data_IF_618112896184
#
_entry.id   IF_618112896184
#
_cell.length_a   1.000
_cell.length_b   1.000
_cell.length_c   1.000
_cell.angle_alpha   90.00
_cell.angle_beta   90.00
_cell.angle_gamma   90.00
#
_symmetry.space_group_name_H-M   'P 1'
#
loop_
_entity.id
_entity.type
_entity.pdbx_description
1 polymer ?
#
# COMPACT_ATOMS: atom_id res chain seq x y z
N UNK A 1 -24.27 -4.08 14.53
CA UNK A 1 -22.71 -4.09 13.42
C UNK A 1 -23.31 -5.54 13.57
N UNK A 2 -23.41 -6.19 11.90
CA UNK A 2 -23.33 -7.60 10.99
C UNK A 2 -21.99 -7.54 11.89
N UNK A 3 -21.69 -9.30 11.54
CA UNK A 3 -20.70 -10.08 11.62
C UNK A 3 -20.16 -9.85 10.43
N UNK A 4 -18.70 -10.09 10.05
CA UNK A 4 -18.19 -10.49 9.15
C UNK A 4 -18.75 -11.58 7.73
N UNK A 5 -19.02 -11.34 7.36
CA UNK A 5 -19.87 -11.87 6.41
C UNK A 5 -18.60 -12.81 5.79
N UNK A 6 -18.59 -14.07 5.60
CA UNK A 6 -17.73 -14.87 4.61
C UNK A 6 -18.39 -15.36 3.41
N UNK A 7 -17.98 -14.98 2.07
CA UNK A 7 -17.93 -15.28 1.06
C UNK A 7 -16.90 -16.33 0.40
N UNK A 8 -17.45 -17.20 0.17
CA UNK A 8 -16.35 -17.95 -0.65
C UNK A 8 -16.58 -17.90 -1.98
N UNK A 9 -15.83 -17.35 -2.96
CA UNK A 9 -16.21 -17.08 -4.41
C UNK A 9 -15.43 -18.03 -5.21
N UNK A 10 -15.73 -19.22 -5.78
CA UNK A 10 -15.47 -19.92 -6.57
C UNK A 10 -15.58 -19.95 -8.26
N UNK A 11 -15.18 -20.43 -8.73
CA UNK A 11 -15.24 -19.93 -10.03
C UNK A 11 -14.95 -19.11 -11.10
N UNK A 12 -14.07 -18.50 -10.59
CA UNK A 12 -13.21 -17.32 -11.11
C UNK A 12 -12.00 -17.58 -11.22
N UNK A 13 -11.32 -18.19 -12.50
CA UNK A 13 -10.32 -18.04 -13.30
C UNK A 13 -9.35 -17.28 -13.16
N UNK A 14 -8.04 -17.38 -13.27
CA UNK A 14 -7.12 -16.39 -12.89
C UNK A 14 -7.58 -15.56 -13.91
N UNK A 15 -7.34 -14.16 -13.48
CA UNK A 15 -7.62 -12.55 -14.33
C UNK A 15 -9.00 -12.49 -14.23
N UNK A 16 -9.89 -13.25 -13.69
CA UNK A 16 -10.92 -12.55 -13.47
C UNK A 16 -11.35 -12.06 -11.91
N UNK A 17 -10.72 -12.47 -11.41
CA UNK A 17 -10.47 -12.15 -10.01
C UNK A 17 -10.11 -10.35 -9.62
N UNK A 18 -9.57 -9.72 -10.83
CA UNK A 18 -9.41 -8.18 -10.70
C UNK A 18 -10.67 -7.40 -11.18
N UNK A 19 -12.01 -8.31 -11.93
CA UNK A 19 -13.25 -7.72 -12.07
C UNK A 19 -14.12 -7.79 -10.62
N UNK A 20 -13.71 -9.11 -9.53
CA UNK A 20 -14.33 -8.99 -8.94
C UNK A 20 -13.90 -8.02 -7.92
N UNK A 21 -12.70 -7.91 -7.53
CA UNK A 21 -11.81 -6.53 -6.55
C UNK A 21 -12.42 -5.17 -7.35
N UNK A 22 -13.12 -5.07 -8.39
CA UNK A 22 -13.67 -3.80 -9.13
C UNK A 22 -14.91 -3.91 -8.84
N UNK A 23 -15.21 -4.81 -8.73
CA UNK A 23 -16.88 -5.00 -7.97
C UNK A 23 -17.35 -4.25 -6.56
N UNK A 24 -16.05 -5.02 -6.04
CA UNK A 24 -16.28 -5.05 -4.63
C UNK A 24 -16.34 -3.64 -3.89
N UNK A 25 -14.97 -2.96 -4.90
CA UNK A 25 -14.54 -1.17 -4.86
C UNK A 25 -15.71 -0.21 -5.16
N UNK A 26 -16.39 -0.82 -6.55
CA UNK A 26 -17.65 0.02 -6.73
C UNK A 26 -18.82 0.52 -5.63
N UNK A 27 -18.63 -0.52 -5.01
CA UNK A 27 -19.42 -0.39 -3.55
C UNK A 27 -18.93 0.53 -2.61
N UNK A 28 -17.84 1.76 -3.11
CA UNK A 28 -17.59 2.79 -2.33
C UNK A 28 -16.62 2.11 -1.08
N UNK A 29 -16.30 1.33 -0.54
CA UNK A 29 -15.78 1.18 0.32
C UNK A 29 -13.93 0.73 -0.13
N UNK A 30 -13.18 0.86 0.60
CA UNK A 30 -11.74 0.38 0.18
C UNK A 30 -11.36 -0.89 0.35
N UNK A 31 -10.99 -1.76 -0.49
CA UNK A 31 -10.74 -2.98 -0.96
C UNK A 31 -9.23 -3.34 -0.43
N UNK A 32 -9.41 -4.52 0.93
CA UNK A 32 -8.05 -5.40 0.35
C UNK A 32 -7.56 -6.44 0.40
N UNK A 33 -6.66 -6.36 -0.86
CA UNK A 33 -6.66 -7.91 -1.47
C UNK A 33 -4.87 -7.96 -0.97
N UNK A 34 -5.42 -9.46 0.15
CA UNK A 34 -3.85 -10.48 0.08
C UNK A 34 -3.58 -11.39 -0.66
N UNK A 35 -2.71 -11.04 -1.55
CA UNK A 35 -2.19 -12.61 -2.41
C UNK A 35 -1.17 -13.50 -1.66
N UNK A 36 -1.25 -14.48 -2.31
CA UNK A 36 -0.84 -15.52 -1.82
C UNK A 36 1.06 -15.15 -1.51
N UNK A 37 1.57 -14.43 -2.84
CA UNK A 37 3.07 -14.14 -2.93
C UNK A 37 2.95 -13.37 -4.29
N UNK A 38 4.01 -12.45 -4.14
CA UNK A 38 4.39 -11.12 -4.81
C UNK A 38 4.19 -11.25 -6.63
N UNK A 39 4.11 -12.90 -6.90
CA UNK A 39 4.33 -12.68 -8.43
C UNK A 39 2.73 -12.50 -9.13
N UNK A 40 1.78 -13.35 -7.93
CA UNK A 40 0.30 -12.82 -7.99
C UNK A 40 -0.56 -11.56 -7.68
N UNK A 41 0.61 -11.17 -6.48
CA UNK A 41 0.43 -9.66 -6.21
C UNK A 41 0.56 -8.54 -7.28
N UNK A 42 1.73 -8.95 -8.31
CA UNK A 42 1.93 -8.34 -9.49
C UNK A 42 0.98 -8.75 -10.60
N UNK A 43 0.27 -9.81 -10.72
CA UNK A 43 0.31 -10.35 -11.75
C UNK A 43 -1.61 -10.12 -11.32
N UNK A 44 -2.07 -9.37 -10.15
CA UNK A 44 -3.53 -9.07 -9.58
C UNK A 44 -3.16 -7.68 -10.00
N UNK A 45 -2.15 -6.98 -10.05
CA UNK A 45 -1.96 -5.05 -10.31
C UNK A 45 -1.86 -5.17 -12.12
N UNK A 46 -1.41 -5.98 -12.72
CA UNK A 46 -1.26 -6.17 -14.08
C UNK A 46 -2.98 -5.90 -14.80
N UNK A 47 -3.67 -7.01 -14.05
CA UNK A 47 -5.02 -7.43 -14.36
C UNK A 47 -6.17 -6.25 -13.78
N UNK A 48 -5.78 -6.19 -12.94
CA UNK A 48 -6.61 -3.92 -12.25
C UNK A 48 -5.87 -3.42 -13.36
N UNK A 49 -5.22 -2.91 -13.72
CA UNK A 49 -4.91 -2.50 -14.79
C UNK A 49 -5.52 -1.85 -15.87
N UNK A 50 -5.73 -2.87 -16.62
CA UNK A 50 -6.62 -4.02 -17.73
C UNK A 50 -7.78 -3.34 -17.56
N UNK A 51 -8.71 -4.57 -16.39
CA UNK A 51 -10.18 -4.29 -16.13
C UNK A 51 -10.73 -2.96 -15.29
N UNK A 52 -9.74 -2.30 -15.20
CA UNK A 52 -10.43 -1.20 -13.96
C UNK A 52 -9.29 -0.25 -14.18
N UNK A 53 -8.67 0.42 -15.14
CA UNK A 53 -7.92 1.09 -14.81
C UNK A 53 -7.99 2.96 -14.47
N UNK A 54 -9.36 3.31 -13.76
CA UNK A 54 -9.67 4.52 -13.33
C UNK A 54 -9.31 4.19 -11.63
N UNK A 55 -9.35 2.83 -11.18
CA UNK A 55 -9.26 2.43 -9.78
C UNK A 55 -7.64 3.05 -9.47
N UNK A 56 -7.97 3.37 -8.17
CA UNK A 56 -6.61 3.80 -7.24
C UNK A 56 -6.32 2.25 -7.14
N UNK A 57 -4.95 1.97 -7.24
CA UNK A 57 -4.70 0.54 -7.06
C UNK A 57 -2.95 0.79 -5.93
N UNK A 58 -3.12 0.90 -4.93
CA UNK A 58 -1.89 1.13 -3.85
C UNK A 58 -1.04 -1.25 -3.93
N UNK A 59 0.12 -0.21 -3.41
CA UNK A 59 0.86 -1.78 -3.27
C UNK A 59 1.59 -1.97 -2.07
N UNK A 60 0.89 -2.51 -1.28
CA UNK A 60 1.97 -3.07 0.00
C UNK A 60 2.74 -4.27 0.12
N UNK A 61 4.15 -4.06 -0.75
CA UNK A 61 5.16 -5.38 -0.43
C UNK A 61 5.24 -6.00 0.60
N UNK A 62 6.15 -7.21 0.82
CA UNK A 62 6.89 -7.93 1.93
C UNK A 62 7.95 -7.25 1.95
N UNK A 63 9.11 -7.82 2.48
CA UNK A 63 10.75 -7.42 2.95
C UNK A 63 10.99 -8.13 1.85
N UNK A 64 12.38 -7.93 0.98
CA UNK A 64 12.74 -8.81 0.23
C UNK A 64 13.58 -10.03 0.85
N UNK A 65 13.66 -9.71 2.36
CA UNK A 65 15.01 -10.43 3.03
C UNK A 65 14.07 -11.72 4.11
N UNK A 66 14.38 -12.11 4.40
CA UNK A 66 13.82 -13.56 5.46
C UNK A 66 13.84 -12.53 6.73
N UNK A 67 12.91 -13.18 7.49
CA UNK A 67 12.77 -12.94 9.07
C UNK A 67 14.14 -13.34 9.70
N UNK A 68 14.43 -12.10 10.47
CA UNK A 68 15.92 -12.18 10.98
C UNK A 68 17.16 -12.15 10.04
N UNK A 69 16.90 -11.85 8.87
CA UNK A 69 18.22 -11.86 7.96
C UNK A 69 19.21 -10.56 8.30
N UNK A 70 20.50 -10.73 7.93
CA UNK A 70 21.63 -10.33 8.73
C UNK A 70 21.21 -8.80 7.79
N UNK A 71 20.49 -8.72 6.60
CA UNK A 71 20.73 -7.75 5.66
C UNK A 71 19.75 -7.10 5.77
N UNK A 72 19.62 -5.13 5.21
CA UNK A 72 18.06 -5.12 5.80
C UNK A 72 16.96 -5.10 4.32
N UNK A 73 16.14 -4.68 4.07
CA UNK A 73 15.32 -5.24 2.80
C UNK A 73 16.37 -3.97 1.95
N UNK A 74 16.01 -4.32 0.45
CA UNK A 74 16.27 -2.98 -0.25
C UNK A 74 15.29 -1.73 -0.09
N UNK A 75 16.50 -0.72 -0.49
CA UNK A 75 16.20 0.83 0.36
C UNK A 75 14.90 1.07 -0.97
N UNK A 76 14.21 0.63 -2.19
CA UNK A 76 13.36 0.54 -2.69
C UNK A 76 11.86 -0.14 -1.98
N UNK A 77 12.14 -1.13 -2.29
CA UNK A 77 11.06 -1.80 -0.99
C UNK A 77 10.87 -1.30 0.04
N UNK A 78 11.58 -0.84 1.47
CA UNK A 78 11.71 0.34 2.16
C UNK A 78 10.74 1.20 2.12
N UNK A 79 11.25 1.67 0.77
CA UNK A 79 10.57 3.23 0.15
C UNK A 79 9.20 2.85 0.20
N UNK A 80 8.72 2.38 -0.98
CA UNK A 80 7.69 1.80 -1.53
C UNK A 80 6.50 1.44 0.00
N UNK A 81 7.02 1.01 0.80
CA UNK A 81 6.56 0.22 2.03
C UNK A 81 5.86 1.73 2.91
N UNK A 82 6.74 2.83 3.13
CA UNK A 82 6.88 3.70 3.89
C UNK A 82 5.58 4.51 3.04
N UNK A 83 5.86 4.57 1.63
CA UNK A 83 5.14 5.96 1.16
C UNK A 83 3.53 5.45 0.78
N UNK A 84 3.33 4.17 0.89
CA UNK A 84 2.28 3.64 0.84
C UNK A 84 1.73 3.81 2.41
N UNK A 85 2.39 3.35 3.54
CA UNK A 85 1.72 3.31 4.45
C UNK A 85 2.01 4.87 5.03
N UNK A 86 2.60 6.32 4.37
CA UNK A 86 2.31 7.52 4.56
C UNK A 86 1.07 7.92 3.95
N UNK A 87 1.06 7.68 2.74
CA UNK A 87 -0.38 7.66 1.62
C UNK A 87 -2.19 7.08 3.06
N UNK A 88 -1.79 6.24 3.47
CA UNK A 88 -2.82 5.82 4.16
C UNK A 88 -2.40 6.49 5.68
N UNK A 89 -1.83 6.88 6.34
CA UNK A 89 -1.82 7.46 7.15
C UNK A 89 -2.82 8.51 7.07
N UNK A 90 -2.40 9.56 6.05
CA UNK A 90 -2.62 11.03 5.89
C UNK A 90 -4.43 10.86 5.06
N UNK A 91 -4.58 9.83 4.56
CA UNK A 91 -5.80 9.19 3.82
C UNK A 91 -6.22 9.20 2.57
N UNK A 92 -6.77 8.53 2.37
CA UNK A 92 -6.72 8.21 0.43
C UNK A 92 -8.08 8.59 0.31
N UNK A 93 -8.41 9.73 -0.68
CA UNK A 93 -9.41 10.06 -1.42
C UNK A 93 -10.04 9.15 -1.78
N UNK A 94 -11.59 8.78 -1.51
CA UNK A 94 -12.18 8.07 -2.12
C UNK A 94 -12.10 6.54 -2.18
N UNK A 95 -12.55 5.69 -2.58
CA UNK A 95 -12.49 4.22 -2.96
C UNK A 95 -11.03 3.45 -3.42
N UNK A 96 -10.27 2.59 -2.79
CA UNK A 96 -9.16 1.98 -3.52
C UNK A 96 -9.09 0.66 -3.23
N UNK A 97 -8.09 0.52 -3.86
CA UNK A 97 -7.56 -1.00 -3.59
C UNK A 97 -6.36 -0.88 -2.89
N UNK A 98 -5.62 -1.96 -1.86
CA UNK A 98 -4.75 -2.15 -1.33
C UNK A 98 -4.41 -3.83 -1.83
N UNK A 99 -3.36 -3.73 -2.06
CA UNK A 99 -2.85 -5.09 -2.96
C UNK A 99 -1.40 -5.02 -1.52
N UNK A 100 -1.65 -6.46 -1.17
CA UNK A 100 -0.36 -6.93 -0.17
C UNK A 100 -0.12 -8.11 -0.39
N UNK A 101 0.64 -9.10 0.21
CA UNK A 101 0.82 -10.30 0.34
C UNK A 101 0.82 -10.12 1.74
N UNK A 102 0.48 -12.26 1.65
CA UNK A 102 0.20 -12.78 3.75
C UNK A 102 1.39 -11.87 4.49
N UNK A 103 2.78 -12.53 3.83
CA UNK A 103 3.67 -11.97 4.70
C UNK A 103 3.77 -10.72 4.71
N UNK A 104 3.54 -9.27 4.12
CA UNK A 104 3.60 -8.25 4.42
C UNK A 104 2.54 -7.89 5.56
N UNK A 105 1.65 -8.47 5.20
CA UNK A 105 0.58 -7.89 6.17
C UNK A 105 0.28 -8.69 7.39
N UNK A 106 0.97 -9.75 7.69
CA UNK A 106 1.14 -10.14 9.31
C UNK A 106 2.16 -9.33 9.85
N UNK A 107 2.87 -8.39 8.67
CA UNK A 107 4.28 -7.83 9.57
C UNK A 107 3.44 -6.73 10.48
N UNK A 108 4.20 -6.48 11.31
CA UNK A 108 4.24 -5.09 12.66
C UNK A 108 4.36 -3.94 11.90
N UNK A 109 3.46 -2.61 11.73
CA UNK A 109 4.26 -1.27 11.07
C UNK A 109 4.28 -1.10 12.19
N UNK A 110 5.03 0.88 12.00
CA UNK A 110 4.60 1.79 12.73
C UNK A 110 3.77 2.21 13.33
N UNK A 111 3.66 2.60 14.40
CA UNK A 111 2.05 3.41 14.77
C UNK A 111 1.75 4.48 13.63
N UNK A 112 0.61 4.82 13.03
CA UNK A 112 -0.44 5.98 12.26
C UNK A 112 0.01 7.47 13.28
N UNK A 113 0.48 7.24 14.39
CA UNK A 113 0.60 8.83 14.71
C UNK A 113 2.26 9.14 14.68
N UNK A 114 3.19 7.71 14.52
CA UNK A 114 4.57 8.44 14.11
C UNK A 114 4.42 8.43 12.45
N UNK A 115 3.70 7.92 11.61
CA UNK A 115 3.86 7.71 10.01
C UNK A 115 2.68 9.14 9.79
N UNK A 116 2.05 9.99 10.80
CA UNK A 116 1.74 11.21 10.18
C UNK A 116 2.88 12.23 10.25
N UNK A 117 3.46 12.05 11.30
CA UNK A 117 4.35 13.03 11.80
C UNK A 117 5.78 12.79 11.13
N UNK A 118 6.10 11.64 10.42
CA UNK A 118 7.51 11.27 9.78
C UNK A 118 6.96 11.67 7.66
N UNK A 119 5.50 12.78 7.16
CA UNK A 119 5.53 12.97 6.15
C UNK A 119 5.56 14.17 6.12
N UNK A 120 6.23 14.76 4.77
CA UNK A 120 6.19 16.59 4.36
C UNK A 120 5.52 16.33 3.14
N UNK A 121 4.96 17.14 2.70
CA UNK A 121 4.06 17.78 1.50
C UNK A 121 4.92 18.99 0.76
N UNK A 122 4.85 18.67 -0.07
CA UNK A 122 5.74 20.02 -0.63
C UNK A 122 4.35 20.25 -1.79
N UNK A 123 3.78 22.10 -2.41
CA UNK A 123 3.37 21.92 -3.28
C UNK A 123 3.95 23.14 -4.45
N UNK A 124 3.79 22.87 -5.90
CA UNK A 124 4.22 23.71 -7.19
C UNK A 124 3.58 25.07 -6.48
N UNK A 125 4.71 25.86 -6.24
CA UNK A 125 4.25 27.36 -6.21
C UNK A 125 4.57 27.90 -4.56
N UNK A 126 4.37 26.54 -3.65
CA UNK A 126 3.89 27.02 -2.49
C UNK A 126 5.95 27.14 -2.05
N UNK A 127 6.11 28.43 -1.10
CA UNK A 127 7.21 28.23 -0.31
C UNK A 127 7.82 27.70 1.14
N UNK A 128 8.57 27.31 0.57
CA UNK A 128 9.47 26.44 1.75
C UNK A 128 10.26 26.74 2.78
N UNK A 129 10.01 26.84 3.56
CA UNK A 129 11.23 26.93 4.67
C UNK A 129 12.23 25.94 4.23
N UNK A 130 13.62 26.12 3.92
CA UNK A 130 14.66 25.26 3.98
C UNK A 130 15.23 24.61 5.16
N UNK A 131 15.28 25.74 6.25
CA UNK A 131 16.25 25.08 7.44
C UNK A 131 15.41 24.13 7.81
N UNK A 132 13.83 23.88 7.86
CA UNK A 132 12.32 23.26 8.53
C UNK A 132 12.96 21.62 7.47
N UNK A 133 12.74 21.85 6.26
CA UNK A 133 13.26 20.96 5.42
C UNK A 133 14.26 19.79 5.63
N UNK A 134 15.23 21.04 5.86
CA UNK A 134 16.84 20.12 5.92
C UNK A 134 16.77 19.44 7.37
N UNK A 135 16.52 20.09 8.39
CA UNK A 135 15.93 19.29 9.74
C UNK A 135 15.15 18.20 10.02
N UNK A 136 13.80 18.43 8.59
CA UNK A 136 12.93 16.91 8.94
C UNK A 136 14.02 15.97 8.33
N UNK A 137 14.84 16.15 6.79
CA UNK A 137 15.34 15.26 6.14
C UNK A 137 16.14 14.42 7.12
N UNK A 138 17.04 15.24 7.91
CA UNK A 138 18.39 15.09 9.00
C UNK A 138 17.21 13.72 9.65
N UNK A 139 16.60 14.21 10.46
CA UNK A 139 15.76 13.35 11.53
C UNK A 139 14.79 11.95 10.38
N UNK A 140 15.03 11.49 9.59
CA UNK A 140 14.20 11.14 8.74
C UNK A 140 15.44 9.86 8.24
N UNK A 141 16.61 10.56 8.54
CA UNK A 141 18.06 9.44 8.05
C UNK A 141 18.28 9.95 6.89
N UNK A 142 17.96 10.95 5.73
CA UNK A 142 18.89 11.39 4.87
C UNK A 142 20.43 12.21 5.27
N UNK A 143 21.06 11.81 4.35
CA UNK A 143 22.57 12.55 4.80
C UNK A 143 22.86 13.32 3.16
#
# INVERSE_FOLDING_TARGET
MTGPEHLILSGAPEGFDARLLARELARGAPVLHIARDDKRMEAMRAALAFFAPDAVVLTFPAWDCLPYDRISPNADVSAARMATLAGLAQGVPGPFILLTTLNAATQRVPARQVLRDASFTARVGARIDESALRGFLARMGFS
#
